data_IF_173376449102
#
_entry.id   IF_173376449102
#
_cell.length_a   1.000
_cell.length_b   1.000
_cell.length_c   1.000
_cell.angle_alpha   90.00
_cell.angle_beta   90.00
_cell.angle_gamma   90.00
#
_symmetry.space_group_name_H-M   'P 1'
#
loop_
_entity.id
_entity.type
_entity.pdbx_description
1 polymer ?
#
# COMPACT_ATOMS: atom_id res chain seq x y z
N UNK A 1 -33.88 -7.71 -0.67
CA UNK A 1 -34.67 -8.41 -0.02
C UNK A 1 -33.86 -9.67 0.85
N UNK A 2 -32.97 -10.15 0.14
CA UNK A 2 -32.64 -11.74 1.07
C UNK A 2 -31.70 -11.34 2.42
N UNK A 3 -30.63 -9.98 1.83
CA UNK A 3 -30.44 -9.52 2.92
C UNK A 3 -30.96 -9.26 4.64
N UNK A 4 -32.46 -8.76 4.25
CA UNK A 4 -32.85 -8.18 5.13
C UNK A 4 -33.79 -9.00 6.52
N UNK A 5 -34.02 -10.39 5.19
CA UNK A 5 -34.52 -11.52 5.94
C UNK A 5 -33.78 -12.21 7.09
N UNK A 6 -32.48 -11.95 6.21
CA UNK A 6 -31.39 -12.48 7.48
C UNK A 6 -30.82 -11.75 8.59
N UNK A 7 -31.28 -10.56 8.76
CA UNK A 7 -31.14 -10.23 10.06
C UNK A 7 -31.78 -10.45 10.94
N UNK A 8 -31.37 -11.45 12.03
CA UNK A 8 -31.16 -12.40 13.31
C UNK A 8 -32.18 -11.33 13.89
N UNK A 9 -32.78 -11.07 14.99
CA UNK A 9 -33.07 -10.66 16.26
C UNK A 9 -33.01 -11.31 17.28
N UNK A 10 -33.31 -12.67 17.36
CA UNK A 10 -33.44 -14.11 18.43
C UNK A 10 -31.98 -13.89 18.73
N UNK A 11 -30.91 -14.31 18.05
CA UNK A 11 -29.72 -14.81 18.26
C UNK A 11 -28.90 -13.71 18.95
N UNK A 12 -29.14 -12.70 18.46
CA UNK A 12 -28.19 -11.70 19.04
C UNK A 12 -28.73 -11.34 20.65
N UNK A 13 -29.92 -11.64 20.81
CA UNK A 13 -30.73 -11.21 22.16
C UNK A 13 -30.69 -12.32 23.31
N UNK A 14 -30.90 -13.62 22.77
CA UNK A 14 -30.08 -14.62 23.43
C UNK A 14 -28.76 -14.59 23.85
N UNK A 15 -27.94 -14.25 22.90
CA UNK A 15 -26.64 -14.03 23.26
C UNK A 15 -25.86 -13.44 24.34
N UNK A 16 -26.45 -12.14 24.18
CA UNK A 16 -26.03 -10.58 25.09
C UNK A 16 -27.07 -11.39 26.71
N UNK A 17 -27.66 -11.93 26.76
CA UNK A 17 -28.70 -12.30 27.61
C UNK A 17 -28.11 -13.57 29.05
N UNK A 18 -27.01 -14.56 27.82
CA UNK A 18 -26.32 -15.39 28.29
C UNK A 18 -24.89 -14.57 28.53
N UNK A 19 -24.51 -13.47 27.53
CA UNK A 19 -23.07 -13.46 28.25
C UNK A 19 -22.95 -12.41 29.45
N UNK A 20 -24.08 -11.09 29.49
CA UNK A 20 -24.02 -10.55 30.52
C UNK A 20 -24.40 -11.44 31.82
N UNK A 21 -25.00 -12.79 32.02
CA UNK A 21 -25.29 -13.67 33.06
C UNK A 21 -24.24 -15.05 33.23
N UNK A 22 -22.90 -14.35 32.75
CA UNK A 22 -21.80 -15.22 32.42
C UNK A 22 -21.17 -15.97 33.84
N UNK A 23 -21.97 -15.46 35.02
CA UNK A 23 -21.22 -15.82 36.25
C UNK A 23 -22.08 -17.47 36.32
N UNK A 24 -22.92 -17.88 35.67
CA UNK A 24 -23.72 -18.75 35.89
C UNK A 24 -24.63 -19.47 34.81
N UNK A 25 -23.88 -18.50 33.42
CA UNK A 25 -23.90 -19.37 31.89
C UNK A 25 -23.07 -19.30 31.41
N UNK A 26 -22.82 -20.79 30.55
CA UNK A 26 -21.78 -20.56 29.35
C UNK A 26 -22.34 -20.09 28.15
N UNK A 27 -21.69 -19.01 27.62
CA UNK A 27 -22.48 -18.59 26.01
C UNK A 27 -21.41 -18.77 25.16
N UNK A 28 -21.80 -19.87 24.14
CA UNK A 28 -20.22 -20.13 23.05
C UNK A 28 -21.18 -19.86 21.98
N UNK A 29 -20.24 -18.93 20.97
CA UNK A 29 -20.67 -18.18 19.59
C UNK A 29 -19.63 -19.09 18.55
N UNK A 30 -18.77 -19.57 18.75
CA UNK A 30 -17.29 -19.62 17.45
C UNK A 30 -17.39 -21.31 17.93
N UNK A 31 -17.32 -22.22 16.73
CA UNK A 31 -17.53 -23.62 16.53
C UNK A 31 -15.88 -23.91 17.69
N UNK A 32 -14.94 -23.35 17.26
CA UNK A 32 -13.85 -23.46 17.54
C UNK A 32 -13.78 -23.41 19.49
N UNK A 33 -14.79 -23.12 19.50
CA UNK A 33 -14.69 -23.39 21.24
C UNK A 33 -15.27 -24.59 21.86
N UNK A 34 -16.09 -25.49 21.06
CA UNK A 34 -16.63 -26.85 21.13
C UNK A 34 -15.79 -28.11 21.68
N UNK A 35 -14.30 -28.12 21.30
CA UNK A 35 -13.81 -29.64 21.63
C UNK A 35 -13.73 -29.17 23.36
N UNK A 36 -12.75 -27.79 23.62
CA UNK A 36 -12.05 -27.62 24.97
C UNK A 36 -12.77 -26.89 25.73
N UNK A 37 -13.86 -27.20 25.47
CA UNK A 37 -15.66 -26.99 26.59
C UNK A 37 -15.78 -28.05 26.65
N UNK A 38 -16.10 -29.15 25.55
CA UNK A 38 -16.67 -30.45 25.91
C UNK A 38 -15.68 -31.11 26.40
N UNK A 39 -14.50 -30.96 26.39
CA UNK A 39 -13.24 -32.04 27.14
C UNK A 39 -13.65 -31.66 28.44
N UNK A 40 -13.66 -30.21 29.41
CA UNK A 40 -13.88 -29.92 30.48
C UNK A 40 -14.86 -30.34 31.25
N UNK A 41 -16.18 -30.31 30.58
CA UNK A 41 -17.28 -30.96 30.93
C UNK A 41 -17.32 -32.04 31.39
N UNK A 42 -16.82 -33.04 30.40
CA UNK A 42 -16.47 -34.78 29.90
C UNK A 42 -16.05 -34.67 31.64
N UNK A 43 -14.51 -34.22 32.01
CA UNK A 43 -13.75 -34.27 32.46
C UNK A 43 -14.67 -34.13 34.20
N UNK A 44 -15.53 -33.33 34.20
CA UNK A 44 -16.14 -32.75 35.20
C UNK A 44 -15.13 -31.63 35.63
N UNK A 45 -14.56 -31.24 34.88
CA UNK A 45 -13.69 -29.93 35.64
C UNK A 45 -14.81 -28.90 35.08
N UNK A 46 -14.57 -27.67 36.05
CA UNK A 46 -15.35 -26.62 36.08
C UNK A 46 -14.46 -25.52 35.14
N UNK A 47 -15.64 -25.10 34.00
CA UNK A 47 -15.12 -23.97 33.59
C UNK A 47 -14.92 -22.66 34.69
N UNK A 48 -13.94 -22.18 34.76
CA UNK A 48 -13.46 -21.18 35.25
C UNK A 48 -14.20 -19.77 35.43
N UNK A 49 -14.79 -18.88 36.07
CA UNK A 49 -15.33 -17.30 36.02
C UNK A 49 -14.28 -17.14 35.25
N UNK A 50 -12.80 -16.84 34.76
CA UNK A 50 -12.30 -16.15 34.09
C UNK A 50 -12.61 -16.60 32.25
N UNK A 51 -12.41 -18.12 32.52
CA UNK A 51 -13.30 -18.77 30.86
C UNK A 51 -14.55 -18.15 30.36
N UNK A 52 -15.46 -18.30 31.56
CA UNK A 52 -16.65 -18.02 31.39
C UNK A 52 -16.66 -15.90 30.90
N UNK A 53 -16.09 -15.42 31.74
CA UNK A 53 -16.04 -13.63 31.02
C UNK A 53 -15.49 -14.05 29.88
N UNK A 54 -14.19 -14.68 29.28
CA UNK A 54 -13.59 -14.36 28.42
C UNK A 54 -14.60 -14.93 26.89
N UNK A 55 -15.35 -16.19 27.59
CA UNK A 55 -16.08 -16.41 26.45
C UNK A 55 -17.75 -15.61 26.66
N UNK A 56 -17.84 -14.37 27.26
CA UNK A 56 -18.99 -13.27 27.25
C UNK A 56 -18.25 -12.24 26.58
N UNK A 57 -16.81 -12.16 26.64
CA UNK A 57 -16.16 -10.87 26.00
C UNK A 57 -15.98 -11.16 24.83
N UNK A 58 -16.31 -12.41 24.20
CA UNK A 58 -16.22 -12.97 22.93
C UNK A 58 -17.48 -12.56 22.42
N UNK A 59 -18.34 -13.26 22.60
CA UNK A 59 -19.74 -13.00 22.81
C UNK A 59 -20.47 -12.00 22.75
N UNK A 60 -20.30 -10.59 23.20
CA UNK A 60 -20.60 -9.60 22.99
C UNK A 60 -19.79 -8.77 21.77
N UNK A 61 -18.57 -8.89 21.64
CA UNK A 61 -17.94 -8.53 20.18
C UNK A 61 -18.54 -9.06 19.21
N UNK A 62 -18.82 -10.64 19.39
CA UNK A 62 -19.42 -11.15 18.27
C UNK A 62 -21.08 -10.69 17.66
N UNK A 63 -21.44 -10.09 18.32
CA UNK A 63 -22.41 -9.37 18.58
C UNK A 63 -22.52 -7.61 17.71
N UNK A 64 -20.99 -7.31 18.35
CA UNK A 64 -20.89 -5.73 17.72
C UNK A 64 -20.52 -5.76 16.57
N UNK A 65 -19.92 -6.87 15.89
CA UNK A 65 -19.31 -7.03 14.78
C UNK A 65 -20.46 -7.25 14.11
N UNK A 66 -21.73 -7.71 14.26
CA UNK A 66 -22.37 -8.36 12.86
C UNK A 66 -23.59 -7.42 13.21
N UNK A 67 -23.46 -5.99 14.38
CA UNK A 67 -24.34 -5.42 14.50
C UNK A 67 -23.50 -3.62 13.32
N UNK A 68 -22.07 -4.08 13.30
CA UNK A 68 -21.84 -3.01 12.37
C UNK A 68 -21.87 -3.63 11.20
N UNK A 69 -21.67 -4.65 10.47
CA UNK A 69 -21.98 -5.60 9.63
C UNK A 69 -23.53 -4.86 9.05
N UNK A 70 -24.67 -4.96 9.68
CA UNK A 70 -25.86 -4.72 9.38
C UNK A 70 -25.73 -2.75 9.18
N UNK A 71 -25.52 -2.45 10.26
CA UNK A 71 -25.59 -0.66 9.66
C UNK A 71 -25.01 -0.57 8.79
N UNK A 72 -23.46 -1.21 8.08
CA UNK A 72 -22.70 -0.91 7.09
C UNK A 72 -24.20 -1.22 5.66
N UNK A 73 -24.56 -2.29 5.56
CA UNK A 73 -25.45 -2.79 4.74
C UNK A 73 -26.29 -1.78 4.57
N UNK A 74 -27.39 -1.64 5.69
CA UNK A 74 -27.79 0.01 5.66
C UNK A 74 -27.90 0.81 5.02
N UNK A 75 -26.35 1.68 5.96
CA UNK A 75 -25.89 2.68 4.46
C UNK A 75 -25.99 2.76 3.71
N UNK A 76 -26.24 1.67 2.46
CA UNK A 76 -26.02 1.56 1.14
C UNK A 76 -24.84 1.15 0.16
N UNK A 77 -24.80 1.52 -0.77
CA UNK A 77 -23.77 1.26 -1.74
C UNK A 77 -22.72 1.67 -1.56
N UNK A 78 -21.59 1.20 -1.66
CA UNK A 78 -19.59 1.14 -1.75
C UNK A 78 -19.10 2.93 -1.57
N UNK A 79 -19.88 4.20 -1.88
CA UNK A 79 -19.55 5.38 -2.01
C UNK A 79 -20.11 6.53 -0.89
N UNK A 80 -21.32 5.99 -0.38
CA UNK A 80 -21.96 6.84 0.62
C UNK A 80 -21.49 6.57 2.15
N UNK A 81 -20.37 6.07 2.61
CA UNK A 81 -20.20 6.42 3.79
C UNK A 81 -21.17 7.23 4.50
N UNK A 82 -22.12 7.55 5.18
CA UNK A 82 -22.32 8.81 5.94
C UNK A 82 -21.02 8.94 7.00
N UNK A 83 -20.68 10.03 6.52
CA UNK A 83 -19.26 10.63 7.34
C UNK A 83 -19.83 11.04 8.57
N UNK A 84 -20.93 11.04 8.95
CA UNK A 84 -21.78 11.39 10.24
C UNK A 84 -21.21 10.18 11.51
N UNK A 85 -21.42 9.39 10.77
CA UNK A 85 -21.49 7.93 12.25
C UNK A 85 -20.52 7.03 11.20
N UNK A 86 -19.31 6.55 11.93
CA UNK A 86 -18.06 5.70 11.43
C UNK A 86 -17.95 4.19 12.61
N UNK A 87 -18.22 3.06 11.78
CA UNK A 87 -18.22 1.69 12.82
C UNK A 87 -17.11 1.08 11.66
N UNK A 88 -16.15 0.29 12.17
CA UNK A 88 -15.15 -0.46 11.94
C UNK A 88 -14.74 -1.76 12.92
N UNK A 89 -15.30 -3.16 12.26
CA UNK A 89 -15.31 -4.08 13.01
C UNK A 89 -13.70 -5.28 12.38
N UNK A 90 -12.99 -5.69 13.67
CA UNK A 90 -11.96 -6.02 12.97
C UNK A 90 -11.46 -7.47 13.57
N UNK A 91 -11.74 -8.81 13.07
CA UNK A 91 -11.37 -9.96 13.75
C UNK A 91 -10.03 -10.44 13.72
N UNK A 92 -9.38 -10.66 14.76
CA UNK A 92 -7.83 -11.02 14.87
C UNK A 92 -7.80 -12.03 13.94
N UNK A 93 -6.38 -11.73 13.28
CA UNK A 93 -5.19 -13.35 12.30
C UNK A 93 -4.48 -14.09 13.00
N UNK A 94 -3.86 -12.93 13.72
CA UNK A 94 -2.97 -13.68 14.26
C UNK A 94 -1.57 -12.56 15.27
N UNK A 95 -0.85 -13.24 16.12
CA UNK A 95 0.39 -12.26 17.05
C UNK A 95 1.23 -12.18 16.17
N UNK A 96 1.77 -11.35 16.04
CA UNK A 96 3.30 -10.35 15.47
C UNK A 96 4.49 -10.79 16.41
N UNK A 97 5.50 -10.67 16.07
CA UNK A 97 6.41 -11.36 17.03
C UNK A 97 6.92 -9.89 17.85
N UNK A 98 6.53 -8.95 17.54
CA UNK A 98 6.86 -7.36 17.60
C UNK A 98 5.78 -6.56 16.82
N UNK A 99 5.81 -5.16 17.51
CA UNK A 99 5.19 -4.32 16.25
C UNK A 99 6.52 -3.58 15.38
N UNK A 100 6.67 -2.15 15.22
CA UNK A 100 7.68 -1.72 14.09
C UNK A 100 9.09 -2.33 14.83
N UNK A 101 8.97 -2.23 16.39
CA UNK A 101 10.29 -2.19 16.68
C UNK A 101 9.96 -3.18 18.13
N UNK A 102 11.07 -3.94 18.35
CA UNK A 102 10.94 -5.02 19.45
C UNK A 102 10.15 -5.01 20.53
N UNK A 103 10.13 -3.95 21.55
CA UNK A 103 9.82 -3.88 22.54
C UNK A 103 8.06 -3.32 22.89
N UNK A 104 7.70 -3.48 21.38
CA UNK A 104 6.05 -2.91 20.86
C UNK A 104 5.85 -4.42 20.78
N UNK A 105 4.05 -4.65 21.10
CA UNK A 105 3.27 -5.92 20.89
C UNK A 105 2.88 -5.66 19.85
N UNK A 106 2.17 -6.70 18.86
CA UNK A 106 1.47 -6.13 17.80
C UNK A 106 0.45 -7.85 17.09
N UNK A 107 -0.60 -7.37 16.62
CA UNK A 107 -1.93 -8.46 16.20
C UNK A 107 -2.01 -7.98 15.02
N UNK A 108 -1.91 -8.75 13.94
CA UNK A 108 -2.64 -8.82 12.32
C UNK A 108 -3.98 -8.49 12.70
N UNK A 109 -4.98 -8.03 12.16
CA UNK A 109 -6.35 -7.92 11.99
C UNK A 109 -6.94 -8.17 10.60
N UNK A 110 -7.74 -8.66 10.84
CA UNK A 110 -8.68 -8.31 9.21
C UNK A 110 -10.16 -7.89 9.65
N UNK A 111 -10.94 -7.41 8.84
CA UNK A 111 -12.63 -6.61 8.65
C UNK A 111 -13.19 -8.40 8.25
N UNK A 112 -14.44 -7.86 8.77
CA UNK A 112 -15.40 -9.32 8.54
C UNK A 112 -16.04 -8.94 6.99
N UNK A 113 -15.72 -10.05 6.14
CA UNK A 113 -15.75 -10.23 4.25
C UNK A 113 -14.74 -9.60 4.05
N UNK A 114 -13.67 -9.11 4.10
CA UNK A 114 -12.79 -8.84 3.99
C UNK A 114 -11.90 -9.97 2.75
N UNK A 115 -11.64 -9.76 1.61
CA UNK A 115 -10.75 -11.25 0.91
C UNK A 115 -9.88 -10.30 -0.01
N UNK A 116 -8.70 -11.15 0.23
CA UNK A 116 -7.57 -10.57 -0.83
C UNK A 116 -6.76 -10.08 0.16
N UNK A 117 -6.05 -8.91 -0.59
CA UNK A 117 -4.85 -8.15 0.34
C UNK A 117 -3.59 -8.56 0.50
N UNK A 118 -2.86 -7.97 1.67
CA UNK A 118 -1.64 -8.58 2.14
C UNK A 118 -1.93 -9.46 3.38
N UNK A 119 -3.39 -9.37 4.30
CA UNK A 119 -3.74 -10.16 5.15
C UNK A 119 -4.22 -11.57 4.46
N UNK A 120 -4.51 -11.90 3.25
CA UNK A 120 -4.92 -13.26 2.67
C UNK A 120 -4.03 -13.47 1.84
N UNK A 121 -3.08 -12.79 1.95
CA UNK A 121 -1.76 -13.38 0.85
C UNK A 121 -0.74 -14.53 1.54
N UNK A 122 -1.07 -15.48 0.99
CA UNK A 122 -0.46 -17.18 1.02
C UNK A 122 0.84 -17.22 0.88
N UNK A 123 1.60 -17.22 2.34
CA UNK A 123 2.82 -17.09 1.98
C UNK A 123 3.30 -18.82 1.60
N UNK A 124 3.94 -19.12 0.43
CA UNK A 124 4.65 -20.45 -0.23
C UNK A 124 5.34 -20.56 0.25
N UNK A 125 6.46 -19.95 0.80
CA UNK A 125 7.90 -20.23 1.25
C UNK A 125 8.34 -19.04 2.50
N UNK A 126 9.62 -19.37 3.38
CA UNK A 126 10.13 -18.63 4.11
C UNK A 126 9.60 -18.22 5.51
N UNK A 127 9.98 -17.20 5.72
CA UNK A 127 9.94 -17.27 7.95
C UNK A 127 8.52 -16.52 7.82
N UNK A 128 8.20 -16.63 9.27
CA UNK A 128 7.33 -15.60 9.78
C UNK A 128 7.30 -14.64 8.84
N UNK A 129 6.09 -13.57 9.32
CA UNK A 129 5.59 -12.23 8.60
C UNK A 129 5.96 -11.55 9.53
N UNK A 130 7.09 -10.27 9.91
CA UNK A 130 6.64 -8.98 10.90
C UNK A 130 5.85 -7.96 10.68
N UNK A 131 5.58 -6.92 11.50
CA UNK A 131 4.48 -6.39 11.45
C UNK A 131 5.29 -5.43 10.07
N UNK A 132 6.70 -5.05 10.14
CA UNK A 132 7.06 -4.18 9.18
C UNK A 132 6.80 -5.10 7.65
N UNK A 133 7.23 -6.13 7.52
CA UNK A 133 7.50 -7.27 6.80
C UNK A 133 5.79 -6.78 6.12
N UNK A 134 4.71 -6.97 6.59
CA UNK A 134 3.60 -6.33 6.29
C UNK A 134 3.18 -5.27 5.63
N UNK A 135 3.88 -4.07 6.24
CA UNK A 135 3.60 -2.74 6.06
C UNK A 135 4.23 -2.56 4.59
N UNK A 136 5.54 -3.78 4.26
CA UNK A 136 6.06 -3.28 3.45
C UNK A 136 5.87 -3.80 2.20
N UNK A 137 5.14 -5.14 2.21
CA UNK A 137 4.29 -6.28 1.19
C UNK A 137 3.30 -5.42 0.73
N UNK A 138 2.14 -4.85 1.40
CA UNK A 138 1.33 -4.14 1.23
C UNK A 138 1.35 -2.62 0.27
N UNK A 139 2.86 -1.89 0.98
CA UNK A 139 3.53 -1.11 -0.38
C UNK A 139 3.80 -1.48 -1.57
N UNK A 140 4.64 -2.65 -1.62
CA UNK A 140 5.21 -3.03 -2.86
C UNK A 140 3.66 -3.51 -3.75
N UNK A 141 2.92 -4.22 -3.16
CA UNK A 141 1.30 -4.64 -3.91
C UNK A 141 0.56 -3.35 -4.30
N UNK A 142 0.24 -2.52 -3.55
CA UNK A 142 -0.03 -0.74 -4.02
C UNK A 142 0.47 -0.57 -5.17
N UNK A 143 1.95 -0.26 -5.13
CA UNK A 143 2.55 0.26 -6.44
C UNK A 143 2.50 -0.44 -7.66
N UNK A 144 2.49 -1.49 -7.98
CA UNK A 144 2.54 -2.12 -8.79
C UNK A 144 1.03 -2.18 -9.21
N UNK A 145 0.14 -2.31 -8.35
CA UNK A 145 -0.89 -2.75 -9.05
C UNK A 145 -1.50 -1.27 -9.62
N UNK A 146 -0.89 -0.32 -9.26
CA UNK A 146 -1.13 0.82 -10.12
C UNK A 146 -1.20 1.31 -11.61
N UNK A 147 -0.59 0.02 -12.28
CA UNK A 147 0.01 -0.05 -13.53
C UNK A 147 -0.71 -1.47 -14.01
N UNK A 148 -1.19 -1.53 -15.15
CA UNK A 148 -1.97 -1.98 -15.87
C UNK A 148 -1.04 -2.80 -16.86
N UNK A 149 0.27 -2.46 -17.61
CA UNK A 149 1.70 -3.38 -17.85
C UNK A 149 2.66 -3.69 -17.04
N UNK A 150 3.44 -4.63 -17.28
CA UNK A 150 4.31 -5.39 -16.65
C UNK A 150 5.24 -4.36 -15.59
N UNK A 151 4.64 -4.17 -14.18
CA UNK A 151 5.03 -3.28 -13.13
C UNK A 151 6.16 -3.97 -12.25
N UNK A 152 7.51 -3.06 -11.65
CA UNK A 152 8.14 -4.17 -10.86
C UNK A 152 8.67 -2.37 -10.07
N UNK A 153 8.12 -3.00 -8.38
CA UNK A 153 8.89 -2.01 -7.47
C UNK A 153 9.46 -2.73 -7.01
N UNK A 154 10.74 -1.92 -6.38
CA UNK A 154 11.48 -2.57 -5.27
C UNK A 154 11.37 -1.87 -4.26
N UNK A 155 10.65 -2.13 -2.80
CA UNK A 155 10.44 -1.25 -1.81
C UNK A 155 11.33 -1.20 -0.47
N UNK A 156 11.51 0.13 -0.08
CA UNK A 156 12.48 -0.59 1.48
C UNK A 156 11.51 0.53 2.24
N UNK A 157 11.08 0.45 3.49
CA UNK A 157 10.23 1.22 4.29
C UNK A 157 9.36 1.94 3.59
N UNK A 158 8.23 1.24 3.24
CA UNK A 158 7.05 1.87 2.36
C UNK A 158 7.55 2.52 1.11
N UNK A 159 8.41 3.50 0.89
CA UNK A 159 9.32 3.59 -0.17
C UNK A 159 9.54 2.76 -1.76
N UNK A 160 9.10 3.06 -2.83
CA UNK A 160 9.74 2.86 -3.53
C UNK A 160 11.43 3.15 -3.92
N UNK A 161 12.57 2.61 -3.27
CA UNK A 161 13.83 2.73 -3.86
C UNK A 161 13.66 2.53 -5.89
N UNK A 162 13.19 1.62 -6.11
CA UNK A 162 13.38 1.32 -7.62
C UNK A 162 11.50 1.25 -8.25
N UNK A 163 11.45 1.10 -9.72
CA UNK A 163 10.16 1.21 -9.92
C UNK A 163 10.19 0.85 -11.34
N UNK A 164 9.74 0.09 -12.52
CA UNK A 164 9.89 0.30 -13.56
C UNK A 164 8.59 -0.62 -14.05
N UNK A 165 8.70 0.23 -15.18
CA UNK A 165 7.12 -0.59 -16.71
C UNK A 165 8.05 -0.70 -17.77
N UNK A 166 8.07 -2.01 -18.57
CA UNK A 166 8.67 -2.75 -19.28
C UNK A 166 8.04 -4.07 -19.72
N UNK A 167 7.39 -4.38 -21.13
CA UNK A 167 7.09 -5.52 -21.47
C UNK A 167 7.83 -6.50 -21.34
N UNK A 168 8.93 -6.57 -21.04
CA UNK A 168 9.68 -8.01 -20.77
C UNK A 168 9.80 -7.74 -18.97
N UNK A 169 9.06 -8.59 -18.28
CA UNK A 169 9.34 -8.70 -16.95
C UNK A 169 10.55 -8.47 -15.76
N UNK A 170 11.47 -9.28 -17.08
CA UNK A 170 12.89 -9.57 -16.32
C UNK A 170 14.04 -8.02 -16.80
N UNK A 171 13.70 -7.93 -17.53
CA UNK A 171 14.35 -6.31 -18.18
C UNK A 171 13.10 -5.04 -17.15
N UNK A 172 12.26 -5.10 -16.78
CA UNK A 172 11.66 -3.85 -15.94
C UNK A 172 12.44 -4.58 -14.51
N UNK A 173 12.43 -5.68 -14.13
CA UNK A 173 13.33 -6.04 -12.59
C UNK A 173 14.40 -5.52 -12.60
N UNK A 174 15.35 -5.68 -13.80
CA UNK A 174 16.74 -5.41 -13.49
C UNK A 174 16.83 -4.05 -13.66
N UNK A 175 15.58 -3.17 -14.33
CA UNK A 175 15.83 -1.41 -13.98
C UNK A 175 15.33 -0.63 -13.06
N UNK A 176 14.52 -1.59 -12.49
CA UNK A 176 13.83 -1.43 -11.12
C UNK A 176 14.86 -1.33 -9.90
N UNK A 177 15.54 -2.76 -9.97
CA UNK A 177 16.35 -2.79 -9.21
C UNK A 177 17.77 -1.65 -9.73
N UNK A 178 18.03 -1.89 -10.60
CA UNK A 178 19.49 -0.54 -10.71
C UNK A 178 18.79 0.69 -10.20
N UNK A 179 17.52 1.16 -10.39
CA UNK A 179 17.21 2.57 -9.93
C UNK A 179 17.61 2.80 -8.55
N UNK A 180 17.78 2.16 -7.37
CA UNK A 180 18.81 2.28 -6.49
C UNK A 180 19.33 0.81 -5.61
N UNK A 181 20.19 0.41 -6.34
CA UNK A 181 20.44 -0.86 -6.07
C UNK A 181 21.07 -1.05 -4.29
N UNK A 182 21.82 0.41 -3.76
CA UNK A 182 22.21 -0.35 -2.49
C UNK A 182 21.26 -0.18 -1.77
N UNK A 183 20.17 0.73 -2.19
CA UNK A 183 18.87 0.59 -1.22
C UNK A 183 17.71 -0.84 -1.34
N UNK A 184 17.96 -1.36 -1.94
CA UNK A 184 17.39 -3.00 -3.19
C UNK A 184 17.91 -3.56 -2.05
N UNK A 185 18.88 -3.95 -1.41
CA UNK A 185 19.47 -4.83 -0.31
C UNK A 185 18.54 -5.10 0.82
N UNK A 186 18.18 -6.08 0.64
CA UNK A 186 16.96 -6.65 2.05
C UNK A 186 15.97 -6.13 1.74
N UNK A 187 15.44 -5.21 0.54
CA UNK A 187 14.04 -4.87 0.61
C UNK A 187 12.77 -5.57 -0.06
N UNK A 188 12.32 -5.32 -0.33
CA UNK A 188 10.92 -6.18 -0.76
C UNK A 188 10.54 -6.17 -2.73
N UNK A 189 10.27 -6.74 -3.55
CA UNK A 189 10.47 -6.83 -4.55
C UNK A 189 8.81 -7.59 -4.96
N UNK A 190 8.19 -6.23 -5.73
CA UNK A 190 6.25 -6.64 -6.03
C UNK A 190 6.24 -6.64 -7.54
N UNK A 191 5.56 -7.30 -7.95
CA UNK A 191 4.93 -7.63 -9.23
C UNK A 191 3.65 -7.79 -9.68
N UNK A 192 2.70 -7.14 -10.51
CA UNK A 192 1.68 -6.87 -10.76
C UNK A 192 1.39 -8.42 -11.63
N UNK A 193 2.30 -8.90 -11.87
CA UNK A 193 1.72 -10.11 -13.25
C UNK A 193 2.47 -11.38 -12.33
N UNK A 194 2.53 -12.94 -12.88
CA UNK A 194 2.81 -13.74 -12.65
C UNK A 194 4.04 -13.83 -12.61
N UNK A 195 5.30 -14.02 -12.03
CA UNK A 195 6.40 -14.24 -11.75
C UNK A 195 7.06 -15.20 -12.64
N UNK A 196 8.03 -14.96 -13.67
CA UNK A 196 8.74 -15.84 -14.96
C UNK A 196 9.73 -16.22 -14.28
N UNK A 197 10.38 -17.37 -14.75
CA UNK A 197 12.14 -18.20 -14.57
C UNK A 197 12.69 -16.93 -14.76
N UNK A 198 13.00 -16.44 -16.14
CA UNK A 198 13.87 -15.40 -16.63
C UNK A 198 13.71 -13.73 -15.66
N UNK A 199 12.63 -14.03 -15.00
CA UNK A 199 12.66 -13.32 -13.84
C UNK A 199 13.57 -13.25 -12.79
N UNK A 200 12.91 -14.89 -12.03
CA UNK A 200 13.66 -15.12 -10.97
C UNK A 200 15.19 -15.83 -10.97
N UNK A 201 15.43 -15.72 -12.50
CA UNK A 201 17.25 -15.85 -12.55
C UNK A 201 17.62 -14.79 -12.70
N UNK A 202 17.00 -13.63 -13.29
CA UNK A 202 17.19 -12.09 -13.03
C UNK A 202 18.05 -11.61 -11.85
N UNK A 203 17.03 -12.18 -10.93
CA UNK A 203 17.19 -11.67 -9.25
C UNK A 203 18.31 -12.97 -8.40
N UNK A 204 19.28 -13.43 -9.54
CA UNK A 204 20.27 -14.30 -8.26
C UNK A 204 21.50 -13.36 -8.04
N UNK A 205 21.46 -13.78 -6.61
CA UNK A 205 22.84 -13.09 -5.93
C UNK A 205 21.81 -11.83 -5.42
N UNK A 206 20.99 -11.85 -5.49
CA UNK A 206 20.45 -10.40 -5.25
C UNK A 206 19.76 -11.18 -3.90
N UNK A 207 19.86 -10.36 -2.52
CA UNK A 207 19.03 -10.67 -1.14
C UNK A 207 17.83 -9.85 -1.16
N UNK A 208 16.30 -10.07 -1.21
CA UNK A 208 15.17 -10.03 -0.96
C UNK A 208 14.82 -10.32 0.62
N UNK A 209 14.06 -9.65 1.76
CA UNK A 209 13.38 -9.83 2.69
C UNK A 209 11.67 -10.77 2.19
N UNK A 210 11.09 -10.27 1.29
CA UNK A 210 10.02 -10.26 0.69
C UNK A 210 9.92 -10.48 -1.00
N UNK A 211 9.53 -11.23 -1.28
CA UNK A 211 9.07 -11.56 -2.99
C UNK A 211 7.36 -11.63 -3.07
N UNK A 212 6.79 -10.59 -3.67
CA UNK A 212 5.52 -10.48 -3.63
C UNK A 212 5.05 -10.65 -5.01
N UNK A 213 3.42 -11.23 -5.65
CA UNK A 213 3.42 -11.55 -7.00
C UNK A 213 2.21 -11.81 -6.80
N UNK A 214 1.28 -11.80 -7.77
CA UNK A 214 -0.04 -12.60 -7.79
C UNK A 214 -0.26 -14.22 -8.30
N UNK A 215 1.08 -14.15 -8.76
CA UNK A 215 1.18 -15.97 -9.11
C UNK A 215 2.70 -16.01 -9.09
N UNK A 216 3.07 -17.12 -9.54
CA UNK A 216 4.50 -17.80 -10.15
C UNK A 216 4.71 -19.06 -10.64
N UNK A 217 5.19 -18.76 -12.28
CA UNK A 217 5.83 -20.16 -12.80
C UNK A 217 6.24 -20.97 -11.40
N UNK A 218 5.89 -22.88 -11.98
CA UNK A 218 6.11 -23.45 -10.84
C UNK A 218 7.57 -23.66 -10.98
N UNK A 219 8.15 -23.34 -12.29
CA UNK A 219 10.08 -23.30 -12.18
C UNK A 219 10.55 -22.18 -11.54
N UNK A 220 10.14 -21.16 -11.79
CA UNK A 220 10.19 -20.04 -11.05
C UNK A 220 10.25 -19.53 -9.06
N UNK A 221 9.07 -20.57 -8.95
CA UNK A 221 8.97 -20.24 -7.81
C UNK A 221 10.10 -21.81 -7.36
N UNK A 222 10.37 -22.87 -7.76
CA UNK A 222 11.50 -23.54 -7.27
C UNK A 222 13.14 -22.74 -7.32
N UNK A 223 13.12 -22.02 -8.16
CA UNK A 223 14.68 -21.49 -8.18
C UNK A 223 14.11 -20.61 -7.06
N UNK A 224 13.18 -19.23 -6.71
CA UNK A 224 13.30 -18.69 -5.79
C UNK A 224 13.22 -19.58 -4.05
N UNK A 225 12.81 -20.44 -4.09
CA UNK A 225 12.78 -21.39 -2.57
C UNK A 225 14.16 -21.85 -2.49
N UNK A 226 15.17 -21.56 -3.00
CA UNK A 226 16.67 -21.88 -2.75
C UNK A 226 16.93 -21.09 -1.72
N UNK A 227 16.19 -19.74 -1.79
CA UNK A 227 16.19 -18.54 -1.31
C UNK A 227 15.67 -19.04 0.75
N UNK A 228 16.42 -19.56 1.35
CA UNK A 228 16.02 -19.75 2.85
C UNK A 228 14.94 -19.02 3.95
N UNK A 229 15.32 -18.18 3.54
CA UNK A 229 15.11 -17.08 4.81
C UNK A 229 13.56 -16.06 4.16
N UNK A 230 13.80 -15.91 2.91
CA UNK A 230 12.79 -14.86 1.64
C UNK A 230 11.59 -15.44 1.85
N UNK A 231 10.35 -14.48 2.10
CA UNK A 231 9.30 -14.77 2.30
C UNK A 231 8.56 -14.35 0.30
N UNK A 232 8.10 -15.73 -0.19
CA UNK A 232 7.43 -15.90 -0.98
C UNK A 232 5.78 -15.44 -1.05
N UNK A 233 4.93 -14.70 -1.62
CA UNK A 233 3.71 -13.94 -1.00
C UNK A 233 3.12 -14.29 -2.96
N UNK A 234 1.69 -14.90 -2.30
CA UNK A 234 1.59 -15.25 -3.32
C UNK A 234 -0.55 -14.22 -3.19
N UNK A 235 -0.56 -13.40 -4.25
CA UNK A 235 -1.55 -11.89 -2.96
C UNK A 235 -2.52 -11.72 -4.45
N UNK A 236 -4.24 -11.73 -4.22
CA UNK A 236 -5.07 -10.94 -4.90
C UNK A 236 -5.18 -9.28 -4.78
N UNK A 237 -5.97 -8.88 -5.39
CA UNK A 237 -6.49 -7.46 -5.01
C UNK A 237 -7.68 -7.90 -3.50
N UNK A 238 -7.74 -6.47 -2.84
CA UNK A 238 -8.45 -6.68 -1.83
C UNK A 238 -9.78 -6.41 -2.09
N UNK A 239 -10.36 -6.49 -1.28
CA UNK A 239 -12.25 -6.62 -1.43
C UNK A 239 -12.55 -6.68 -0.25
N UNK A 240 -13.98 -5.66 0.34
CA UNK A 240 -14.67 -5.92 1.23
C UNK A 240 -14.72 -4.50 1.94
N UNK A 241 -15.22 -4.37 3.34
CA UNK A 241 -15.61 -3.44 3.93
C UNK A 241 -14.79 -2.03 3.98
N UNK A 242 -13.52 -2.50 3.88
CA UNK A 242 -12.23 -1.44 3.75
C UNK A 242 -11.43 -0.96 2.62
N UNK A 243 -11.99 -1.44 1.93
CA UNK A 243 -11.74 -1.23 0.38
C UNK A 243 -11.97 0.06 -0.14
N UNK A 244 -10.99 0.73 -0.50
CA UNK A 244 -11.01 2.37 -0.84
C UNK A 244 -10.98 3.38 0.07
N UNK A 245 -10.76 2.46 1.43
CA UNK A 245 -10.40 3.69 2.62
C UNK A 245 -9.25 3.79 2.91
N UNK A 246 -8.54 4.91 3.55
CA UNK A 246 -7.47 5.32 4.43
C UNK A 246 -8.05 5.53 5.53
N UNK A 247 -7.45 5.14 6.71
CA UNK A 247 -7.82 5.21 7.98
C UNK A 247 -6.27 5.58 8.76
N UNK A 248 -6.53 6.46 9.85
CA UNK A 248 -5.50 6.30 10.03
C UNK A 248 -6.04 6.63 12.09
N UNK A 249 -4.90 6.00 13.14
CA UNK A 249 -5.24 6.97 14.16
C UNK A 249 -4.58 7.86 14.17
N UNK A 250 -5.48 8.88 15.22
CA UNK A 250 -4.64 10.49 15.59
C UNK A 250 -5.09 9.99 17.51
N UNK A 251 -4.23 11.12 18.18
CA UNK A 251 -4.47 11.15 19.66
C UNK A 251 -6.11 11.54 19.91
N UNK A 252 -6.98 10.92 20.72
CA UNK A 252 -8.20 10.86 20.78
C UNK A 252 -9.62 10.25 19.38
N UNK A 253 -9.22 9.75 18.35
CA UNK A 253 -10.09 9.80 17.24
C UNK A 253 -8.71 9.03 16.34
N UNK A 254 -9.36 9.28 14.85
CA UNK A 254 -9.46 8.28 13.60
C UNK A 254 -9.62 9.62 12.92
N UNK A 255 -8.73 9.90 11.78
CA UNK A 255 -9.11 10.14 10.62
C UNK A 255 -9.70 8.58 9.33
N UNK A 256 -10.67 9.39 8.42
CA UNK A 256 -10.63 8.74 7.77
C UNK A 256 -10.98 9.27 6.13
N UNK A 257 -10.40 8.52 5.07
CA UNK A 257 -10.45 9.35 3.91
C UNK A 257 -10.57 8.40 2.78
N UNK A 258 -10.89 8.56 1.80
CA UNK A 258 -11.07 7.81 0.51
C UNK A 258 -9.54 8.07 0.05
N UNK A 259 -9.02 6.37 -0.33
CA UNK A 259 -7.90 6.02 -0.75
C UNK A 259 -7.86 6.90 -2.15
N UNK A 260 -6.34 6.92 -2.36
CA UNK A 260 -5.64 7.83 -3.73
C UNK A 260 -5.43 6.34 -4.38
N UNK A 261 -6.79 6.40 -5.35
CA UNK A 261 -6.63 5.44 -6.60
C UNK A 261 -7.10 6.32 -8.00
N UNK A 262 -6.68 7.57 -8.15
CA UNK A 262 -7.28 8.04 -9.56
C UNK A 262 -6.12 7.82 -10.39
N UNK A 263 -6.78 7.37 -11.42
CA UNK A 263 -6.56 6.91 -12.92
C UNK A 263 -6.58 8.26 -13.24
N UNK A 264 -5.12 8.95 -14.00
CA UNK A 264 -4.61 10.05 -14.76
C UNK A 264 -4.97 9.95 -15.70
N UNK A 265 -5.98 10.92 -16.48
CA UNK A 265 -5.91 11.25 -17.88
C UNK A 265 -5.10 12.12 -17.91
N UNK A 266 -4.03 12.02 -18.70
CA UNK A 266 -3.26 12.98 -19.27
C UNK A 266 -3.48 13.86 -20.23
N UNK A 267 -4.30 13.29 -21.06
CA UNK A 267 -5.28 14.32 -22.06
C UNK A 267 -5.94 15.66 -21.39
N UNK A 268 -6.13 15.80 -20.06
CA UNK A 268 -6.71 16.92 -19.07
C UNK A 268 -4.91 18.00 -18.41
N UNK A 269 -4.24 17.13 -18.89
CA UNK A 269 -2.92 18.04 -18.34
C UNK A 269 -2.89 19.50 -19.86
N UNK A 270 -1.93 20.46 -18.83
CA UNK A 270 -1.92 21.48 -19.57
C UNK A 270 -0.97 21.68 -19.56
N UNK A 271 0.05 22.01 -20.98
CA UNK A 271 1.31 22.06 -21.21
C UNK A 271 1.46 23.79 -20.96
N UNK A 272 2.01 23.78 -19.53
CA UNK A 272 2.56 25.61 -19.01
C UNK A 272 3.56 25.83 -19.85
N UNK A 273 4.65 25.80 -20.30
CA UNK A 273 5.67 26.18 -21.11
C UNK A 273 5.56 26.04 -22.35
N UNK A 274 6.06 27.30 -23.44
CA UNK A 274 6.64 27.06 -25.12
C UNK A 274 6.59 26.27 -25.25
N UNK A 275 7.94 25.40 -25.18
CA UNK A 275 8.36 23.86 -25.44
C UNK A 275 7.20 23.21 -24.82
N UNK A 276 6.54 22.65 -25.73
CA UNK A 276 5.84 21.35 -25.24
C UNK A 276 6.72 20.27 -25.17
N UNK A 277 6.25 18.68 -23.97
CA UNK A 277 7.08 18.04 -23.89
C UNK A 277 6.98 17.23 -25.38
N UNK A 278 7.97 15.90 -25.97
CA UNK A 278 7.77 15.30 -26.90
C UNK A 278 7.05 13.88 -26.34
N UNK A 279 6.68 12.91 -27.52
CA UNK A 279 6.13 11.97 -27.06
C UNK A 279 6.42 11.02 -25.91
N UNK A 280 7.74 10.74 -25.93
CA UNK A 280 8.67 10.14 -25.29
C UNK A 280 8.93 10.60 -23.62
N UNK A 281 8.98 12.21 -23.41
CA UNK A 281 9.05 13.04 -22.41
C UNK A 281 7.10 12.62 -21.91
N UNK A 282 6.18 12.84 -22.25
CA UNK A 282 5.40 12.90 -22.20
C UNK A 282 4.89 11.53 -21.30
N UNK A 283 5.43 10.51 -21.91
CA UNK A 283 5.05 8.80 -21.21
C UNK A 283 6.14 9.05 -19.80
N UNK A 284 7.48 9.49 -19.75
CA UNK A 284 7.98 9.35 -19.17
C UNK A 284 7.07 9.98 -17.58
N UNK A 285 6.68 11.34 -17.90
CA UNK A 285 6.35 12.48 -17.14
C UNK A 285 4.89 11.70 -16.65
N UNK A 286 4.36 11.04 -17.34
CA UNK A 286 2.99 9.93 -16.86
C UNK A 286 3.22 8.97 -16.06
N UNK A 287 4.29 8.75 -15.94
CA UNK A 287 5.08 7.39 -15.32
C UNK A 287 5.38 7.76 -13.93
N UNK A 288 6.21 8.91 -13.90
CA UNK A 288 6.67 9.31 -13.08
C UNK A 288 5.70 10.15 -11.96
N UNK A 289 4.79 10.51 -12.57
CA UNK A 289 4.05 11.49 -11.86
C UNK A 289 2.84 10.43 -11.47
N UNK A 290 2.91 9.35 -11.89
CA UNK A 290 2.22 8.02 -11.23
C UNK A 290 2.59 7.11 -10.17
N UNK A 291 4.19 7.51 -9.82
CA UNK A 291 4.99 6.88 -9.39
C UNK A 291 4.86 7.63 -7.72
N UNK A 292 4.97 8.92 -8.01
CA UNK A 292 4.80 10.02 -6.97
C UNK A 292 3.88 9.81 -5.83
N UNK A 293 2.67 8.89 -6.43
CA UNK A 293 1.38 8.77 -5.44
C UNK A 293 1.87 7.89 -4.96
N UNK A 294 3.08 7.34 -4.40
CA UNK A 294 3.14 6.37 -3.99
C UNK A 294 4.98 6.38 -3.01
N UNK A 295 5.11 7.69 -2.61
CA UNK A 295 6.41 7.72 -1.80
C UNK A 295 6.13 9.39 -1.42
N UNK A 296 6.57 8.77 -0.04
CA UNK A 296 6.09 9.64 1.15
C UNK A 296 6.81 11.31 0.94
N UNK A 297 5.72 12.67 0.92
CA UNK A 297 5.96 14.04 0.83
C UNK A 297 6.69 14.78 1.73
N UNK A 298 7.59 16.19 0.97
CA UNK A 298 7.06 15.80 -0.41
C UNK A 298 8.37 15.39 -1.03
N UNK A 299 7.91 14.65 -2.53
CA UNK A 299 8.05 13.78 -3.24
C UNK A 299 8.79 14.72 -4.80
N UNK A 300 10.05 14.29 -4.63
CA UNK A 300 10.56 14.37 -6.59
C UNK A 300 10.96 13.29 -6.90
N UNK A 301 10.00 12.75 -8.15
CA UNK A 301 10.77 11.64 -8.63
C UNK A 301 11.39 12.29 -10.17
N UNK A 302 12.57 10.99 -10.33
CA UNK A 302 13.34 11.42 -11.71
C UNK A 302 12.81 10.24 -12.37
N UNK A 303 12.72 9.73 -13.71
CA UNK A 303 12.21 8.90 -14.88
C UNK A 303 12.78 9.35 -16.06
N UNK A 304 12.77 7.74 -16.46
CA UNK A 304 13.55 8.00 -18.04
C UNK A 304 13.06 6.28 -18.62
N UNK A 305 12.60 6.60 -19.83
CA UNK A 305 11.76 5.39 -20.35
C UNK A 305 11.37 4.37 -19.35
N UNK A 306 10.16 5.02 -18.66
CA UNK A 306 8.99 3.94 -17.82
C UNK A 306 10.10 3.70 -16.37
N UNK A 307 11.39 4.24 -16.06
CA UNK A 307 12.02 3.83 -15.08
C UNK A 307 12.49 4.53 -14.18
N UNK A 308 12.03 4.20 -12.68
CA UNK A 308 12.72 5.76 -11.98
C UNK A 308 14.43 5.49 -11.72
N UNK A 309 14.78 6.62 -12.02
CA UNK A 309 16.16 6.75 -11.95
C UNK A 309 16.31 7.38 -10.86
N UNK A 310 15.43 8.41 -10.16
CA UNK A 310 16.14 8.81 -8.97
C UNK A 310 14.80 9.29 -7.90
N UNK A 311 14.98 9.30 -6.75
CA UNK A 311 13.67 10.05 -5.70
C UNK A 311 13.92 11.21 -4.46
N UNK A 312 13.50 12.01 -4.46
CA UNK A 312 13.43 12.97 -3.00
C UNK A 312 12.41 12.38 -2.07
N UNK A 313 12.62 11.74 -1.28
CA UNK A 313 11.29 10.99 -0.69
C UNK A 313 11.30 11.90 1.21
N UNK A 314 9.97 12.67 1.74
CA UNK A 314 9.92 12.90 2.87
C UNK A 314 10.73 13.77 3.41
N UNK A 315 11.08 14.70 2.62
CA UNK A 315 11.60 16.10 2.79
C UNK A 315 10.32 17.31 3.38
N UNK A 316 10.70 17.53 4.37
CA UNK A 316 10.29 19.24 4.83
C UNK A 316 10.09 20.19 3.78
N UNK A 317 11.38 20.63 3.20
CA UNK A 317 11.76 21.39 2.16
C UNK A 317 11.82 20.43 0.39
N UNK A 318 11.02 20.78 -0.31
CA UNK A 318 10.62 20.28 -1.84
C UNK A 318 12.34 20.70 -2.75
N UNK A 319 13.14 21.76 -2.52
CA UNK A 319 14.73 22.22 -2.76
C UNK A 319 15.14 20.62 -2.59
N UNK A 320 15.08 20.31 -1.44
CA UNK A 320 15.97 18.91 -0.56
C UNK A 320 15.76 17.99 -1.48
N UNK A 321 14.10 17.50 -1.36
CA UNK A 321 13.65 16.62 -2.38
C UNK A 321 14.54 16.94 -3.63
N UNK A 322 14.57 17.71 -4.72
CA UNK A 322 14.99 17.52 -5.52
C UNK A 322 16.40 17.17 -5.39
N UNK A 323 17.06 17.88 -4.85
CA UNK A 323 18.50 17.39 -4.22
C UNK A 323 19.15 16.33 -4.51
N UNK A 324 18.38 15.68 -3.60
CA UNK A 324 18.63 14.16 -3.18
C UNK A 324 18.23 13.54 -4.06
N UNK A 325 17.01 13.59 -4.69
CA UNK A 325 17.01 12.52 -6.69
C UNK A 325 18.04 13.04 -7.24
N UNK A 326 18.08 13.73 -7.86
CA UNK A 326 19.40 14.64 -8.58
C UNK A 326 20.65 13.63 -7.92
N UNK A 327 20.87 13.92 -6.72
CA UNK A 327 22.03 12.78 -5.76
C UNK A 327 21.82 11.09 -5.90
N UNK A 328 20.82 10.67 -5.89
CA UNK A 328 20.48 9.63 -6.21
C UNK A 328 20.88 8.69 -7.83
N UNK A 329 20.17 9.64 -8.55
CA UNK A 329 20.37 9.09 -9.84
C UNK A 329 21.57 9.63 -10.59
N UNK A 330 22.39 10.67 -9.71
CA UNK A 330 24.05 10.87 -10.30
C UNK A 330 23.91 11.02 -12.13
N UNK A 331 24.37 10.53 -12.62
CA UNK A 331 24.64 10.61 -14.45
C UNK A 331 23.31 10.41 -15.32
N UNK A 332 22.34 9.19 -14.10
CA UNK A 332 21.18 9.26 -14.91
C UNK A 332 19.87 9.79 -14.70
N UNK A 333 20.31 11.02 -14.37
CA UNK A 333 19.29 12.56 -14.54
C UNK A 333 19.23 12.68 -15.31
N UNK A 334 20.52 12.82 -16.27
CA UNK A 334 21.07 13.64 -17.67
C UNK A 334 19.50 13.28 -18.49
N UNK A 335 18.79 14.36 -19.24
CA UNK A 335 17.66 13.68 -20.21
C UNK A 335 16.70 13.10 -19.49
N UNK A 336 16.22 13.11 -18.19
CA UNK A 336 15.44 12.35 -17.32
C UNK A 336 14.30 13.51 -17.36
N UNK A 337 13.02 12.67 -17.30
CA UNK A 337 12.09 13.64 -16.65
C UNK A 337 11.43 13.97 -15.32
N UNK A 338 11.21 14.77 -14.43
CA UNK A 338 11.09 15.32 -12.74
C UNK A 338 9.66 15.04 -12.68
N UNK A 339 8.90 14.44 -11.78
CA UNK A 339 7.15 15.05 -11.02
C UNK A 339 7.88 15.23 -9.53
N UNK A 340 6.37 15.79 -9.52
CA UNK A 340 6.42 16.78 -8.14
C UNK A 340 5.21 16.74 -7.60
N UNK A 341 4.75 15.92 -6.38
CA UNK A 341 3.82 15.15 -6.00
C UNK A 341 2.96 16.94 -5.87
N UNK A 342 3.78 18.17 -5.29
CA UNK A 342 3.10 18.98 -4.89
C UNK A 342 3.59 20.24 -6.20
N UNK A 343 2.51 21.50 -6.13
CA UNK A 343 2.94 22.35 -6.71
C UNK A 343 4.77 23.42 -6.44
N UNK A 344 5.34 23.90 -7.27
CA UNK A 344 6.13 24.41 -6.70
C UNK A 344 6.39 25.99 -6.58
N UNK A 345 6.42 26.18 -5.38
CA UNK A 345 6.30 27.88 -4.75
C UNK A 345 7.02 28.77 -5.64
N UNK A 346 8.56 28.71 -5.80
CA UNK A 346 9.46 29.31 -6.70
C UNK A 346 10.24 28.72 -8.09
N UNK A 347 10.77 29.27 -8.36
CA UNK A 347 11.62 28.88 -9.78
C UNK A 347 13.02 27.73 -9.32
N UNK A 348 13.47 27.95 -7.88
CA UNK A 348 14.33 27.45 -7.47
C UNK A 348 14.64 25.93 -7.27
N UNK A 349 13.86 25.21 -7.57
CA UNK A 349 13.63 23.81 -7.64
C UNK A 349 13.64 23.67 -9.60
N UNK A 350 13.07 24.18 -10.49
CA UNK A 350 13.05 24.41 -11.88
C UNK A 350 15.22 24.70 -12.21
N UNK A 351 15.03 25.57 -11.96
CA UNK A 351 16.84 25.68 -12.14
C UNK A 351 17.82 24.69 -11.18
N UNK A 352 17.56 23.95 -9.92
CA UNK A 352 18.55 23.02 -9.81
C UNK A 352 17.95 21.43 -10.31
N UNK A 353 16.40 21.41 -10.92
CA UNK A 353 16.39 20.42 -11.73
C UNK A 353 17.12 20.71 -13.31
N UNK A 354 17.85 21.78 -13.87
CA UNK A 354 18.29 22.26 -14.79
C UNK A 354 19.75 21.91 -14.72
N UNK A 355 20.26 22.10 -13.57
CA UNK A 355 21.27 21.64 -13.04
C UNK A 355 21.82 20.35 -13.62
N UNK A 356 21.05 19.20 -12.70
CA UNK A 356 20.49 18.37 -13.22
C UNK A 356 20.78 17.24 -14.23
N UNK A 357 20.05 18.61 -15.56
CA UNK A 357 20.34 18.30 -16.94
C UNK A 357 18.54 17.53 -17.34
N UNK A 358 17.48 17.79 -15.99
CA UNK A 358 16.11 17.36 -16.45
C UNK A 358 15.70 18.41 -17.47
N UNK A 359 14.92 17.45 -18.73
CA UNK A 359 14.37 18.15 -19.54
C UNK A 359 12.45 18.35 -19.71
N UNK A 360 12.06 17.28 -18.47
CA UNK A 360 10.53 17.79 -18.52
C UNK A 360 10.50 17.93 -17.27
N UNK A 361 9.11 18.46 -16.76
CA UNK A 361 8.75 18.97 -15.27
C UNK A 361 7.16 18.47 -15.37
N UNK A 362 6.45 17.67 -14.66
CA UNK A 362 5.13 17.48 -14.20
C UNK A 362 5.09 18.25 -12.56
N UNK A 363 3.89 19.34 -12.50
CA UNK A 363 3.35 19.24 -11.22
C UNK A 363 1.96 19.77 -11.38
N UNK A 364 1.18 20.07 -10.27
CA UNK A 364 -0.14 19.94 -10.22
C UNK A 364 -0.12 21.47 -10.84
N UNK A 365 0.11 22.70 -10.61
CA UNK A 365 0.12 23.75 -10.38
C UNK A 365 -0.63 24.23 -9.14
N UNK A 366 -1.17 25.87 -9.21
CA UNK A 366 -1.87 26.19 -7.76
C UNK A 366 -1.32 27.16 -6.93
N UNK A 367 0.01 27.21 -7.24
CA UNK A 367 0.53 28.27 -6.55
C UNK A 367 0.38 30.03 -6.89
N UNK A 368 0.07 30.90 -5.85
CA UNK A 368 0.20 32.02 -6.16
C UNK A 368 1.36 32.52 -7.35
N UNK A 369 2.13 31.66 -7.14
CA UNK A 369 3.57 32.02 -8.01
C UNK A 369 3.55 31.11 -8.73
N UNK A 370 3.32 30.32 -10.05
CA UNK A 370 3.43 29.09 -10.39
C UNK A 370 3.79 29.50 -11.64
N UNK A 371 4.06 31.27 -12.19
CA UNK A 371 4.16 31.80 -13.35
C UNK A 371 5.89 31.73 -12.64
N UNK A 372 6.75 32.26 -11.76
CA UNK A 372 7.78 32.25 -11.47
C UNK A 372 8.58 30.70 -11.79
N UNK A 373 7.93 29.63 -11.71
CA UNK A 373 8.43 28.17 -11.83
C UNK A 373 8.48 27.83 -13.04
N UNK A 374 7.35 28.41 -14.09
CA UNK A 374 6.33 28.28 -15.69
C UNK A 374 8.12 29.04 -16.35
N UNK A 375 8.55 30.43 -15.81
CA UNK A 375 9.35 31.13 -16.20
C UNK A 375 10.98 30.78 -16.43
N UNK A 376 11.13 30.10 -15.18
CA UNK A 376 11.96 29.62 -14.95
C UNK A 376 12.64 27.89 -16.03
N UNK A 377 11.47 27.38 -16.38
CA UNK A 377 11.47 26.67 -17.23
C UNK A 377 11.56 26.80 -18.40
N UNK A 378 11.18 27.83 -19.08
CA UNK A 378 11.06 28.43 -20.42
C UNK A 378 12.79 29.10 -20.26
N UNK A 379 12.94 29.59 -19.60
CA UNK A 379 14.15 29.95 -19.63
C UNK A 379 15.48 28.92 -19.89
N UNK A 380 14.90 27.96 -19.32
CA UNK A 380 15.85 26.89 -19.86
C UNK A 380 15.95 25.46 -20.30
N UNK A 381 14.98 25.89 -21.00
CA UNK A 381 14.34 25.43 -22.69
C UNK A 381 13.81 24.07 -21.70
N UNK A 382 13.42 23.72 -20.16
CA UNK A 382 12.76 22.61 -20.04
C UNK A 382 11.00 22.57 -20.10
N UNK A 383 10.08 21.33 -20.57
CA UNK A 383 9.09 21.31 -20.97
C UNK A 383 7.99 21.45 -19.84
N UNK A 384 7.34 22.29 -19.32
CA UNK A 384 6.61 21.81 -18.20
C UNK A 384 4.97 21.56 -18.56
N UNK A 385 4.32 20.01 -17.61
CA UNK A 385 2.56 20.08 -17.91
C UNK A 385 2.28 20.90 -16.39
N UNK A 386 1.10 21.04 -16.34
CA UNK A 386 0.34 21.24 -14.93
C UNK A 386 -0.92 19.90 -15.05
N UNK A 387 -1.03 19.46 -13.91
CA UNK A 387 -1.76 18.08 -13.92
C UNK A 387 -2.80 18.20 -13.30
N UNK A 388 -2.99 19.87 -12.86
CA UNK A 388 -3.90 20.36 -11.72
C UNK A 388 -4.62 19.60 -10.46
N UNK A 389 -4.15 18.08 -10.03
CA UNK A 389 -4.50 17.44 -9.14
C UNK A 389 -2.79 17.02 -7.93
N UNK A 390 -2.89 16.72 -6.56
CA UNK A 390 -2.23 16.58 -5.60
C UNK A 390 -2.11 15.52 -5.05
N UNK A 391 -1.20 14.80 -4.89
CA UNK A 391 -0.79 13.78 -4.46
C UNK A 391 0.07 13.43 -3.19
N UNK A 392 -0.41 14.17 -1.84
CA UNK A 392 0.05 14.03 -1.04
C UNK A 392 0.03 13.01 -0.07
N UNK A 393 0.92 12.15 0.09
CA UNK A 393 1.19 11.12 1.06
C UNK A 393 2.48 11.15 2.77
N UNK A 394 1.60 11.21 3.62
CA UNK A 394 2.04 11.59 4.85
C UNK A 394 2.28 10.12 5.84
#
# INVERSE_FOLDING_TARGET
>A
DDALENIDIGGPTMIRGAAKNFQDVLVVVDPSDYEWIGERLSDGVEVTLEERKELARKAFQHVALYDTAISRYLSGEETKTSWDEFTLGFNRVQDLRYGENPHQQATLYSTALSAGGVVDAKRLHGLEMSFTNILDADAAWRVVSDFSENAVAVIKHTNPCGLSVHPDQAVAYQQAFEGDSVSAYGGIVGFNRTVTVATAEAMRGVLYDQIIAPGFEPEALEILKRRRRTRILEITLAKGPTEGLDVRTVSGGVLVQTADTLEEDTTNWNVATERPPTDDEFRDLAFAWRACKHIKSNTIVLAKNNTMVGMGAGQPNRVVSVHLSLRIAGDKAKGSVMASDAYFPFGDSVEMAAEGGIIAIAQPGGSIRDEESVEAANRLGIAMVLTGTRHFRH
#
